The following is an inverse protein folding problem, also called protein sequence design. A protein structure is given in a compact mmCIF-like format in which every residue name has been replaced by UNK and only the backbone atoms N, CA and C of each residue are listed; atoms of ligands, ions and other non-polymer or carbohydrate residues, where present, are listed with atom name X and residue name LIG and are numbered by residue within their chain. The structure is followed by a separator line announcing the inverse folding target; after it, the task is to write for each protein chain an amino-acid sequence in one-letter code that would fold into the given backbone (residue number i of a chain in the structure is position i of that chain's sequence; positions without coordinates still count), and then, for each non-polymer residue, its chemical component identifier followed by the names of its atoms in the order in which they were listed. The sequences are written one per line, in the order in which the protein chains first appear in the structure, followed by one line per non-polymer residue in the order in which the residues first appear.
data_IF_169024560418
#
_entry.id   IF_169024560418
#
_cell.length_a   1.000
_cell.length_b   1.000
_cell.length_c   1.000
_cell.angle_alpha   90.00
_cell.angle_beta   90.00
_cell.angle_gamma   90.00
#
_symmetry.space_group_name_H-M   'P 1'
#
loop_
_entity.id
_entity.type
_entity.pdbx_description
1 polymer ?
#
# COMPACT_ATOMS: atom_id res chain seq x y z
N UNK A 1 6.17 12.85 3.41
CA UNK A 1 6.95 11.55 3.75
C UNK A 1 6.30 10.49 2.36
N UNK A 2 6.99 9.50 2.24
CA UNK A 2 6.29 8.48 1.54
C UNK A 2 6.04 7.71 2.19
N UNK A 3 5.08 5.91 1.88
CA UNK A 3 4.06 5.80 2.46
C UNK A 3 5.20 4.26 3.11
N UNK A 4 6.38 4.12 2.73
CA UNK A 4 7.47 3.84 3.28
C UNK A 4 7.44 4.15 4.66
N UNK A 5 8.29 5.42 4.77
CA UNK A 5 8.25 6.32 6.00
C UNK A 5 7.51 6.75 7.07
N UNK A 6 6.39 6.81 6.83
CA UNK A 6 5.19 6.59 7.42
C UNK A 6 4.80 5.34 8.38
N UNK A 7 5.27 3.92 7.46
CA UNK A 7 5.23 2.78 8.07
C UNK A 7 6.31 2.59 9.27
N UNK A 8 7.25 3.09 8.71
CA UNK A 8 8.44 2.38 9.95
C UNK A 8 8.54 3.27 10.98
N UNK A 9 8.29 4.83 11.12
CA UNK A 9 8.22 5.85 12.23
C UNK A 9 6.43 4.89 13.22
N UNK A 10 6.11 4.73 12.58
CA UNK A 10 4.79 3.57 13.40
C UNK A 10 5.06 2.19 13.59
N UNK A 11 6.48 1.91 13.62
CA UNK A 11 7.62 0.65 13.77
C UNK A 11 6.67 -0.90 13.28
N UNK A 12 6.08 -0.29 11.56
CA UNK A 12 5.98 -1.75 11.06
C UNK A 12 7.38 -1.91 10.25
N UNK A 13 7.83 -3.18 10.09
CA UNK A 13 8.52 -2.95 9.86
C UNK A 13 8.67 -4.77 8.64
N UNK A 14 8.08 -5.88 8.88
CA UNK A 14 7.98 -6.88 7.85
C UNK A 14 6.12 -6.73 7.78
N UNK A 15 5.41 -6.11 6.67
CA UNK A 15 3.93 -6.11 6.42
C UNK A 15 3.94 -7.12 5.42
N UNK A 16 2.51 -7.61 5.38
CA UNK A 16 1.60 -8.15 4.54
C UNK A 16 0.47 -6.68 3.62
N UNK A 17 0.71 -6.56 2.95
CA UNK A 17 -0.64 -5.62 2.15
C UNK A 17 -1.68 -6.38 1.38
N UNK A 18 -3.07 -6.17 1.80
CA UNK A 18 -3.89 -7.05 1.15
C UNK A 18 -4.41 -5.62 0.08
N UNK A 19 -4.42 -5.88 -0.62
CA UNK A 19 -5.09 -4.86 -1.89
C UNK A 19 -6.39 -4.79 -2.71
N UNK A 20 -7.52 -4.25 -2.46
CA UNK A 20 -8.96 -4.19 -3.04
C UNK A 20 -8.86 -3.30 -3.83
N UNK A 21 -9.56 -3.31 -5.05
CA UNK A 21 -9.83 -2.55 -6.10
C UNK A 21 -11.05 -2.07 -6.01
N UNK A 22 -11.66 -1.27 -7.04
CA UNK A 22 -13.28 -1.24 -7.30
C UNK A 22 -14.10 -2.52 -7.80
N UNK A 23 -13.54 -2.95 -8.69
CA UNK A 23 -14.15 -4.31 -8.93
C UNK A 23 -14.03 -5.83 -8.00
N UNK A 24 -14.06 -4.94 -6.30
CA UNK A 24 -13.67 -6.17 -5.49
C UNK A 24 -12.82 -6.93 -5.49
N UNK A 25 -11.75 -6.94 -6.57
CA UNK A 25 -10.87 -7.84 -6.60
C UNK A 25 -9.68 -7.89 -5.64
N UNK A 26 -9.20 -9.09 -4.98
CA UNK A 26 -9.02 -8.97 -3.48
C UNK A 26 -7.29 -9.71 -3.95
N UNK A 27 -6.16 -8.83 -3.52
CA UNK A 27 -4.44 -9.35 -4.07
C UNK A 27 -3.66 -9.06 -2.69
N UNK A 28 -3.28 -10.12 -2.34
CA UNK A 28 -1.94 -9.97 -1.16
C UNK A 28 -0.72 -9.71 -1.54
N UNK A 29 -0.09 -8.55 -1.12
CA UNK A 29 0.97 -8.55 -1.65
C UNK A 29 1.67 -9.14 -0.23
N UNK A 30 2.23 -10.28 -0.38
CA UNK A 30 3.14 -10.72 1.11
C UNK A 30 4.34 -10.52 1.38
N UNK A 31 5.01 -10.69 2.47
CA UNK A 31 6.83 -10.28 2.76
C UNK A 31 7.35 -9.21 2.80
N UNK A 32 6.31 -8.05 3.04
CA UNK A 32 7.60 -6.62 2.27
C UNK A 32 7.62 -6.67 3.99
N UNK A 33 9.36 -6.48 3.42
CA UNK A 33 10.25 -6.24 4.39
C UNK A 33 10.66 -4.22 3.81
N UNK A 34 10.07 -3.45 4.92
CA UNK A 34 9.96 -2.36 4.67
C UNK A 34 11.48 -1.65 4.51
N UNK A 35 12.71 -2.38 5.04
CA UNK A 35 14.03 -1.44 4.95
C UNK A 35 14.39 -2.33 3.88
N UNK A 36 14.42 -3.45 3.25
CA UNK A 36 14.61 -3.44 2.32
C UNK A 36 14.24 -3.30 0.53
N UNK A 37 12.97 -2.28 1.12
CA UNK A 37 12.00 -1.92 -0.28
C UNK A 37 12.85 -0.46 -0.01
N UNK A 38 12.89 -0.05 -1.85
CA UNK A 38 13.58 1.30 -1.66
C UNK A 38 12.49 2.54 -1.88
N UNK A 39 11.87 1.93 -2.72
CA UNK A 39 9.91 2.29 -2.69
C UNK A 39 9.11 1.63 -3.03
N UNK A 40 8.36 1.97 -1.84
CA UNK A 40 6.76 0.91 -2.15
C UNK A 40 5.77 1.28 -3.04
N UNK A 41 5.72 2.87 -3.22
CA UNK A 41 4.48 2.97 -3.87
C UNK A 41 4.79 2.34 -5.99
N UNK A 42 6.22 2.68 -5.97
CA UNK A 42 6.63 1.94 -7.20
C UNK A 42 6.61 0.65 -7.49
N UNK A 43 6.80 -0.10 -6.12
CA UNK A 43 6.80 -1.92 -6.15
C UNK A 43 5.11 -2.30 -6.31
N UNK A 44 4.32 -1.24 -6.28
CA UNK A 44 2.93 -1.49 -5.89
C UNK A 44 1.79 -0.46 -7.19
N UNK A 45 3.11 0.00 -7.91
CA UNK A 45 2.05 0.58 -9.02
C UNK A 45 1.65 1.90 -8.89
N UNK A 46 1.54 2.26 -7.59
CA UNK A 46 0.90 3.20 -7.27
C UNK A 46 1.23 4.86 -7.77
N UNK A 47 0.48 5.85 -8.01
CA UNK A 47 0.62 6.93 -7.98
C UNK A 47 1.33 7.66 -6.63
N UNK A 48 2.69 7.78 -6.31
CA UNK A 48 2.50 8.55 -5.05
C UNK A 48 1.69 9.90 -4.79
N UNK A 49 1.55 10.68 -5.29
CA UNK A 49 0.55 11.90 -5.60
C UNK A 49 -0.65 11.76 -5.01
N UNK A 50 -0.93 10.37 -4.86
CA UNK A 50 -2.42 9.84 -4.66
C UNK A 50 -2.63 9.49 -3.36
N UNK A 51 -1.85 9.08 -2.87
CA UNK A 51 -1.62 8.07 -2.05
C UNK A 51 -1.64 8.66 -0.50
N UNK A 52 -3.26 8.45 0.09
CA UNK A 52 -3.55 8.93 1.05
C UNK A 52 -3.87 7.72 2.51
N UNK A 53 -3.11 7.81 3.72
CA UNK A 53 -2.66 6.63 4.79
C UNK A 53 -3.85 7.14 5.70
N UNK A 54 -4.69 6.15 6.41
CA UNK A 54 -5.51 6.03 7.36
C UNK A 54 -4.62 5.16 8.42
N UNK A 55 -4.04 5.26 9.51
CA UNK A 55 -3.47 4.70 10.49
C UNK A 55 -3.67 4.94 11.99
N UNK A 56 -4.99 5.55 11.97
CA UNK A 56 -5.38 5.81 12.98
C UNK A 56 -6.80 4.63 13.60
N UNK A 57 -7.04 4.37 12.78
CA UNK A 57 -8.10 3.40 12.54
C UNK A 57 -7.94 1.69 12.70
N UNK A 58 -8.99 1.19 13.74
CA UNK A 58 -9.27 -0.26 13.66
C UNK A 58 -8.42 -1.08 12.95
N UNK A 59 -7.90 -0.54 11.61
CA UNK A 59 -7.12 -1.56 10.71
C UNK A 59 -6.76 -0.45 9.68
N UNK A 60 -5.40 -0.58 10.03
CA UNK A 60 -4.73 0.19 9.00
C UNK A 60 -4.52 0.15 7.47
N UNK A 61 -4.95 1.22 6.91
CA UNK A 61 -4.71 1.24 5.75
C UNK A 61 -4.42 2.52 4.39
N UNK A 62 -4.22 2.23 3.82
CA UNK A 62 -4.18 3.49 2.34
C UNK A 62 -4.90 3.52 1.36
N UNK A 63 -5.42 4.92 0.74
CA UNK A 63 -5.72 4.48 -0.43
C UNK A 63 -5.14 5.53 -1.49
N UNK A 64 -5.10 4.83 -3.36
CA UNK A 64 -4.08 5.34 -3.94
C UNK A 64 -5.32 5.31 -4.97
N UNK A 65 -4.06 5.92 -5.80
CA UNK A 65 -4.34 5.04 -7.89
C UNK A 65 -3.18 4.23 -8.29
N UNK A 66 -3.75 3.05 -8.50
CA UNK A 66 -2.71 1.84 -8.92
C UNK A 66 -2.64 2.20 -10.75
N UNK A 67 -1.94 1.90 -11.29
CA UNK A 67 -1.60 2.29 -12.93
C UNK A 67 -1.81 0.40 -12.94
N UNK A 68 -3.15 0.48 -13.86
CA UNK A 68 -3.23 -1.03 -14.65
C UNK A 68 -2.73 -1.35 -15.56
N UNK A 69 -1.73 -2.78 -15.86
CA UNK A 69 -0.88 -2.67 -17.16
C UNK A 69 -1.36 -2.22 -18.91
N UNK A 70 -2.77 -2.21 -18.35
CA UNK A 70 -3.73 -1.77 -19.57
C UNK A 70 -3.69 0.05 -19.49
N UNK A 71 -2.77 0.65 -19.03
CA UNK A 71 -2.98 1.64 -18.88
C UNK A 71 -4.10 2.67 -17.95
N UNK A 72 -4.87 1.78 -17.67
CA UNK A 72 -6.03 3.06 -16.73
C UNK A 72 -5.53 2.80 -15.16
N UNK A 73 -6.28 4.04 -14.97
CA UNK A 73 -5.97 4.21 -13.16
C UNK A 73 -7.06 3.49 -12.16
N UNK A 74 -6.84 2.69 -11.62
CA UNK A 74 -7.52 2.10 -10.97
C UNK A 74 -7.54 2.73 -9.70
N UNK A 75 -8.58 2.67 -8.37
CA UNK A 75 -8.47 3.37 -7.56
C UNK A 75 -8.28 1.99 -6.29
N UNK A 76 -7.38 2.07 -5.96
CA UNK A 76 -7.22 0.63 -4.51
C UNK A 76 -7.40 0.87 -3.27
N UNK A 77 -7.61 0.25 -2.11
CA UNK A 77 -7.43 0.27 -0.84
C UNK A 77 -6.39 -0.89 -0.13
N UNK A 78 -5.44 -0.58 0.52
CA UNK A 78 -4.18 -1.68 0.35
C UNK A 78 -4.35 -1.19 2.00
N UNK A 79 -4.90 -2.37 2.74
CA UNK A 79 -4.77 -2.55 4.11
C UNK A 79 -3.49 -3.48 4.72
N UNK A 80 -2.95 -2.74 5.73
CA UNK A 80 -1.81 -3.27 6.65
C UNK A 80 -1.86 -4.05 7.54
N UNK A 81 -1.50 -5.07 6.99
CA UNK A 81 -1.35 -6.36 8.05
C UNK A 81 0.04 -6.81 8.88
N UNK A 82 -0.04 -6.28 10.09
CA UNK A 82 1.51 -6.85 10.73
C UNK A 82 1.78 -7.79 10.38
N UNK A 83 2.65 -8.82 10.64
CA UNK A 83 3.18 -10.29 11.02
C UNK A 83 4.47 -10.26 11.84
#
# INVERSE_FOLDING_TARGET
MSLKEQLLEKGYNNIDIMVIDEDNNQSTIPDLTLHKINNLEYKLYLDPESVKMNLDEEHPHFTARQKSEDGGDVRIKGFILEW
#
